data_IF_377091025411
#
_entry.id   IF_377091025411
#
_cell.length_a   1.000
_cell.length_b   1.000
_cell.length_c   1.000
_cell.angle_alpha   90.00
_cell.angle_beta   90.00
_cell.angle_gamma   90.00
#
_symmetry.space_group_name_H-M   'P 1'
#
loop_
_entity.id
_entity.type
_entity.pdbx_description
1 polymer ?
#
# COMPACT_ATOMS: atom_id res chain seq x y z
N UNK A 1 -0.02 38.04 43.27
CA UNK A 1 0.12 36.33 43.57
C UNK A 1 -0.51 35.55 42.06
N UNK A 2 0.61 35.10 41.80
CA UNK A 2 -0.15 34.20 40.30
C UNK A 2 -0.74 33.15 40.84
N UNK A 3 -1.95 32.84 40.29
CA UNK A 3 -2.57 31.69 39.95
C UNK A 3 -1.86 31.34 38.60
N UNK A 4 -1.25 30.24 38.72
CA UNK A 4 -1.09 29.05 37.43
C UNK A 4 -2.04 28.15 37.86
N UNK A 5 -2.86 27.84 36.68
CA UNK A 5 -3.87 26.46 36.74
C UNK A 5 -4.68 26.77 36.03
N UNK A 6 -4.92 26.01 34.77
CA UNK A 6 -4.65 24.74 34.64
C UNK A 6 -4.75 24.19 32.84
N UNK A 7 -3.51 24.78 31.60
CA UNK A 7 -3.88 23.78 30.71
C UNK A 7 -4.20 22.55 30.55
N UNK A 8 -6.20 22.66 30.47
CA UNK A 8 -6.76 20.90 30.23
C UNK A 8 -5.77 21.11 28.65
N UNK A 9 -4.96 20.79 28.47
CA UNK A 9 -4.86 19.72 26.77
C UNK A 9 -5.32 18.32 27.75
N UNK A 10 -6.93 18.61 27.51
CA UNK A 10 -7.68 17.64 27.08
C UNK A 10 -7.08 16.91 25.54
N UNK A 11 -7.02 15.23 26.00
CA UNK A 11 -6.27 14.54 24.83
C UNK A 11 -7.15 14.90 23.96
N UNK A 12 -7.99 15.57 22.70
CA UNK A 12 -8.58 14.74 22.05
C UNK A 12 -7.96 13.72 21.14
N UNK A 13 -8.01 12.27 21.56
CA UNK A 13 -7.50 11.50 21.01
C UNK A 13 -8.27 10.99 19.88
N UNK A 14 -8.61 11.70 18.75
CA UNK A 14 -9.17 11.98 17.72
C UNK A 14 -9.66 10.35 17.22
N UNK A 15 -10.89 10.56 16.99
CA UNK A 15 -11.42 9.63 16.70
C UNK A 15 -10.79 8.94 14.84
N UNK A 16 -10.62 8.09 15.28
CA UNK A 16 -10.16 7.72 13.72
C UNK A 16 -10.31 7.49 12.98
N UNK A 17 -11.29 7.90 11.75
CA UNK A 17 -12.38 7.00 10.93
C UNK A 17 -11.51 6.85 10.08
N UNK A 18 -11.67 5.26 9.58
CA UNK A 18 -11.54 4.54 8.75
C UNK A 18 -11.74 4.80 7.58
N UNK A 19 -12.77 5.79 6.75
CA UNK A 19 -13.54 5.49 5.87
C UNK A 19 -12.37 6.24 4.36
N UNK A 20 -11.66 6.69 4.93
CA UNK A 20 -10.48 7.43 4.19
C UNK A 20 -9.86 6.78 2.60
N UNK A 21 -9.93 5.25 3.83
CA UNK A 21 -9.09 3.78 3.74
C UNK A 21 -9.86 4.05 1.90
N UNK A 22 -8.81 3.94 0.97
CA UNK A 22 -9.49 3.14 -0.53
C UNK A 22 -9.85 1.64 -0.13
N UNK A 23 -10.76 1.80 -1.26
CA UNK A 23 -12.14 0.50 -1.04
C UNK A 23 -10.81 -0.99 -1.70
N UNK A 24 -10.77 -0.44 -2.96
CA UNK A 24 -9.25 -1.43 -3.55
C UNK A 24 -8.68 -2.03 -3.00
N UNK A 25 -7.91 -1.05 -2.36
CA UNK A 25 -6.77 -1.45 -1.09
C UNK A 25 -7.29 -2.52 -0.18
N UNK A 26 -8.27 -1.60 0.85
CA UNK A 26 -8.65 -2.68 1.82
C UNK A 26 -9.27 -4.24 1.23
N UNK A 27 -10.02 -4.29 0.09
CA UNK A 27 -10.29 -5.55 -0.74
C UNK A 27 -9.43 -6.52 -0.28
N UNK A 28 -7.69 -5.43 -1.17
CA UNK A 28 -7.22 -6.52 -1.82
C UNK A 28 -6.11 -6.80 -0.44
N UNK A 29 -5.74 -6.49 0.67
CA UNK A 29 -5.09 -6.30 1.75
C UNK A 29 -6.17 -7.42 2.51
N UNK A 30 -7.35 -7.56 2.80
CA UNK A 30 -7.88 -8.65 3.14
C UNK A 30 -8.22 -9.67 2.68
N UNK A 31 -8.17 -9.84 1.13
CA UNK A 31 -7.36 -11.11 0.19
C UNK A 31 -6.29 -11.82 0.74
N UNK A 32 -5.17 -10.73 0.77
CA UNK A 32 -3.86 -11.14 1.24
C UNK A 32 -3.87 -12.47 2.90
N UNK A 33 -4.90 -11.33 3.43
CA UNK A 33 -4.72 -11.91 5.00
C UNK A 33 -5.67 -13.37 4.95
N UNK A 34 -6.93 -13.41 4.49
CA UNK A 34 -7.66 -14.62 4.08
C UNK A 34 -7.22 -15.59 3.40
N UNK A 35 -6.10 -15.12 2.62
CA UNK A 35 -5.46 -16.45 1.86
C UNK A 35 -4.08 -16.97 2.69
N UNK A 36 -3.42 -16.07 3.18
CA UNK A 36 -2.53 -16.98 4.57
C UNK A 36 -3.45 -17.29 5.20
N UNK A 37 -4.36 -16.68 6.56
CA UNK A 37 -4.45 -17.80 7.16
C UNK A 37 -5.90 -18.91 6.90
N UNK A 38 -6.23 -19.02 5.37
CA UNK A 38 -6.50 -20.01 5.06
C UNK A 38 -5.76 -21.75 4.55
N UNK A 39 -4.35 -21.17 4.65
CA UNK A 39 -3.30 -22.39 4.78
C UNK A 39 -3.14 -22.23 6.45
N UNK A 40 -2.59 -21.01 7.14
CA UNK A 40 -2.06 -21.50 8.17
C UNK A 40 -3.03 -20.99 9.35
N UNK A 41 -4.17 -21.11 9.18
CA UNK A 41 -5.19 -20.91 10.49
C UNK A 41 -5.65 -19.77 10.62
N UNK A 42 -6.68 -19.60 11.07
CA UNK A 42 -7.28 -18.37 11.84
C UNK A 42 -6.27 -17.98 13.14
N UNK A 43 -6.56 -19.31 14.14
CA UNK A 43 -6.38 -19.28 15.10
C UNK A 43 -5.14 -18.27 15.90
N UNK A 44 -3.80 -18.17 14.96
CA UNK A 44 -3.00 -17.70 15.18
C UNK A 44 -2.84 -15.73 14.74
N UNK A 45 -4.06 -15.78 14.35
CA UNK A 45 -4.25 -14.29 13.94
C UNK A 45 -4.16 -12.85 15.08
N UNK A 46 -5.13 -13.16 16.36
CA UNK A 46 -4.82 -12.48 17.19
C UNK A 46 -3.38 -12.28 17.73
N UNK A 47 -2.65 -13.66 17.66
CA UNK A 47 -1.53 -13.67 18.72
C UNK A 47 -0.22 -13.18 17.72
N UNK A 48 -0.35 -13.21 16.11
CA UNK A 48 0.52 -12.17 15.80
C UNK A 48 -0.10 -10.81 15.85
N UNK A 49 -1.10 -10.29 16.23
CA UNK A 49 -1.34 -8.51 16.55
C UNK A 49 -0.64 -8.08 17.48
N UNK A 50 -0.86 -8.97 18.46
CA UNK A 50 -0.05 -8.70 19.97
C UNK A 50 1.52 -9.03 20.07
N UNK A 51 2.10 -10.26 18.78
CA UNK A 51 3.53 -10.45 18.97
C UNK A 51 4.23 -9.20 17.80
N UNK A 52 3.51 -8.56 17.24
CA UNK A 52 3.98 -7.34 16.57
C UNK A 52 3.44 -5.86 16.83
N UNK A 53 3.05 -6.01 18.35
CA UNK A 53 3.05 -4.80 19.42
C UNK A 53 2.03 -3.82 19.04
N UNK A 54 0.95 -4.58 18.45
CA UNK A 54 -0.64 -3.55 17.81
C UNK A 54 -1.23 -3.46 18.93
N UNK A 55 -1.30 -3.90 20.37
CA UNK A 55 -2.10 -4.41 21.23
C UNK A 55 -2.09 -2.85 21.57
N UNK A 56 -1.53 -1.88 22.24
CA UNK A 56 -1.59 -0.63 22.47
C UNK A 56 -2.24 0.13 21.38
N UNK A 57 -1.89 -0.08 19.94
CA UNK A 57 -2.34 0.68 19.12
C UNK A 57 -3.94 0.48 18.58
N UNK A 58 -4.53 -1.10 18.87
CA UNK A 58 -5.53 -1.12 18.67
C UNK A 58 -7.16 -0.86 19.58
N UNK A 59 -5.90 -0.42 20.91
CA UNK A 59 -6.78 -0.36 22.16
C UNK A 59 -6.92 1.59 22.10
N UNK A 60 -5.69 2.48 21.75
CA UNK A 60 -5.74 3.51 21.78
C UNK A 60 -7.16 4.19 20.55
N UNK A 61 -7.27 3.41 19.73
CA UNK A 61 -8.03 4.08 18.49
C UNK A 61 -9.50 3.34 18.48
N UNK A 62 -10.56 4.37 18.56
CA UNK A 62 -12.03 4.07 18.62
C UNK A 62 -12.80 3.43 17.86
N UNK A 63 -12.53 3.33 17.04
CA UNK A 63 -12.82 2.10 15.70
C UNK A 63 -12.35 0.63 16.24
N UNK A 64 -11.14 0.63 16.30
CA UNK A 64 -10.10 -0.66 16.40
C UNK A 64 -10.66 -1.21 17.56
N UNK A 65 -10.83 -0.73 18.77
CA UNK A 65 -10.85 -1.11 20.27
C UNK A 65 -12.83 -1.74 19.69
N UNK A 66 -13.80 -0.66 19.38
CA UNK A 66 -14.63 -1.33 18.92
C UNK A 66 -15.14 -2.42 18.82
N UNK A 67 -14.32 -2.72 17.16
CA UNK A 67 -14.30 -3.95 16.14
C UNK A 67 -13.44 -5.08 16.91
N UNK A 68 -12.45 -4.77 18.12
CA UNK A 68 -12.04 -5.53 19.05
C UNK A 68 -12.87 -6.55 20.03
N UNK A 69 -13.78 -5.33 20.63
CA UNK A 69 -14.59 -5.76 21.61
C UNK A 69 -15.55 -6.49 21.06
N UNK A 70 -16.09 -6.32 19.86
CA UNK A 70 -16.89 -7.44 18.43
C UNK A 70 -16.53 -8.84 18.41
N UNK A 71 -15.23 -8.80 17.83
CA UNK A 71 -14.59 -9.80 17.95
C UNK A 71 -14.44 -10.44 19.09
N UNK A 72 -14.22 -10.20 20.25
CA UNK A 72 -13.96 -11.41 21.66
C UNK A 72 -14.99 -11.55 22.23
N UNK A 73 -15.95 -10.52 22.24
CA UNK A 73 -17.18 -10.74 22.66
C UNK A 73 -18.33 -12.25 21.98
N UNK A 74 -18.05 -12.17 20.85
CA UNK A 74 -19.11 -12.75 19.93
C UNK A 74 -18.32 -14.34 20.36
N UNK A 75 -19.80 -15.06 20.50
CA UNK A 75 -19.53 -16.68 20.68
C UNK A 75 -19.76 -17.53 19.39
N UNK A 76 -19.12 -16.88 18.59
CA UNK A 76 -18.79 -17.38 17.06
C UNK A 76 -17.59 -17.46 16.81
N UNK A 77 -16.60 -18.17 16.73
CA UNK A 77 -15.21 -18.62 16.20
C UNK A 77 -14.87 -17.74 14.58
N UNK A 78 -16.24 -17.96 13.61
CA UNK A 78 -15.89 -17.42 12.63
C UNK A 78 -16.29 -15.79 12.44
N UNK A 79 -17.27 -15.25 13.26
CA UNK A 79 -17.80 -14.09 13.16
C UNK A 79 -16.25 -13.78 14.37
N UNK A 80 -15.46 -14.24 15.22
CA UNK A 80 -14.42 -13.46 15.93
C UNK A 80 -13.23 -13.35 15.02
N UNK A 81 -13.52 -14.54 14.26
CA UNK A 81 -11.80 -14.44 13.06
C UNK A 81 -12.04 -13.28 12.08
N UNK A 82 -13.26 -12.66 11.89
CA UNK A 82 -13.87 -12.43 10.64
C UNK A 82 -13.34 -10.74 11.13
N UNK A 83 -13.62 -10.43 12.52
CA UNK A 83 -13.62 -9.10 12.95
C UNK A 83 -11.64 -8.69 13.35
N UNK A 84 -11.23 -9.81 13.78
CA UNK A 84 -9.94 -9.98 13.50
C UNK A 84 -9.33 -9.45 12.55
N UNK A 85 -9.55 -10.14 10.54
CA UNK A 85 -9.59 -9.47 9.74
C UNK A 85 -9.64 -8.81 9.15
N UNK A 86 -10.73 -7.92 10.02
CA UNK A 86 -11.10 -6.52 9.49
C UNK A 86 -10.09 -5.41 10.48
N UNK A 87 -9.44 -5.95 11.82
CA UNK A 87 -8.41 -5.28 12.29
C UNK A 87 -7.13 -5.03 11.70
N UNK A 88 -6.61 -6.54 11.26
CA UNK A 88 -5.47 -6.54 10.81
C UNK A 88 -5.28 -6.31 9.07
N UNK A 89 -6.99 -6.08 8.71
CA UNK A 89 -6.76 -5.29 7.06
C UNK A 89 -6.73 -3.91 7.07
N UNK A 90 -7.52 -3.03 7.94
CA UNK A 90 -7.18 -1.90 7.94
C UNK A 90 -5.85 -1.23 8.49
N UNK A 91 -4.98 -2.36 9.69
CA UNK A 91 -3.99 -2.07 9.93
C UNK A 91 -3.15 -2.02 8.72
N UNK A 92 -2.95 -2.72 8.20
CA UNK A 92 -2.10 -3.43 6.84
C UNK A 92 -1.84 -1.85 5.69
N UNK A 93 -3.58 -1.58 5.50
CA UNK A 93 -4.04 -0.87 4.67
C UNK A 93 -3.04 0.45 5.36
N UNK A 94 -3.00 1.56 6.32
CA UNK A 94 -2.40 2.00 7.10
C UNK A 94 -1.00 2.06 6.56
N UNK A 95 -0.27 0.64 6.82
CA UNK A 95 1.19 0.64 6.52
C UNK A 95 1.49 0.56 4.98
N UNK A 96 0.41 0.01 4.30
CA UNK A 96 0.89 0.16 3.15
C UNK A 96 0.86 1.80 2.54
N UNK A 97 0.10 2.70 3.03
CA UNK A 97 -0.43 3.98 2.28
C UNK A 97 0.47 4.79 3.23
N UNK A 98 1.17 4.51 4.70
CA UNK A 98 2.11 5.26 4.76
C UNK A 98 3.74 4.92 4.28
N UNK A 99 4.03 3.52 4.10
CA UNK A 99 5.11 3.33 3.22
C UNK A 99 5.67 3.60 1.88
N UNK A 100 4.28 3.62 1.22
CA UNK A 100 4.58 4.22 -0.30
C UNK A 100 5.09 3.39 -1.17
N UNK A 101 3.97 1.89 -0.35
CA UNK A 101 4.08 0.72 -1.03
C UNK A 101 3.83 0.88 -2.39
N UNK A 102 4.20 0.19 -3.49
CA UNK A 102 3.55 -0.32 -4.84
C UNK A 102 2.90 0.91 -5.86
N UNK A 103 2.93 2.23 -4.98
CA UNK A 103 2.48 3.75 -5.76
C UNK A 103 1.30 3.85 -5.06
N UNK A 104 0.76 3.72 -3.79
CA UNK A 104 -0.37 3.37 -3.78
C UNK A 104 -0.36 5.22 -2.97
N UNK A 105 0.14 5.43 -2.18
CA UNK A 105 0.70 6.85 -1.58
C UNK A 105 0.21 8.05 -2.92
N UNK A 106 1.23 7.52 -4.17
CA UNK A 106 1.06 8.41 -4.93
C UNK A 106 -0.50 8.95 -6.01
N UNK A 107 -1.19 7.23 -5.65
CA UNK A 107 -2.56 7.33 -6.18
C UNK A 107 -3.62 8.17 -5.06
N UNK A 108 -3.53 8.25 -4.07
CA UNK A 108 -4.14 8.35 -2.95
C UNK A 108 -3.40 9.18 -1.53
N UNK A 109 -3.11 10.79 -1.99
CA UNK A 109 -1.84 11.55 -1.33
C UNK A 109 -2.36 12.02 0.13
N UNK A 110 -3.74 12.48 -0.35
CA UNK A 110 -4.38 12.63 0.78
C UNK A 110 -4.51 11.16 1.95
N UNK A 111 -5.17 10.17 1.53
CA UNK A 111 -5.05 9.13 2.41
C UNK A 111 -3.64 8.58 3.14
N UNK A 112 -2.58 8.63 2.51
CA UNK A 112 -1.01 8.69 2.61
C UNK A 112 -1.14 9.64 3.56
N UNK A 113 -0.83 10.82 3.63
CA UNK A 113 -0.58 11.64 4.82
C UNK A 113 -1.59 11.46 5.85
N UNK A 114 -2.62 11.00 5.53
CA UNK A 114 -3.71 11.12 6.66
C UNK A 114 -3.37 9.31 7.30
N UNK A 115 -2.95 8.12 6.95
CA UNK A 115 -2.46 7.16 7.00
C UNK A 115 -1.12 7.22 8.02
N UNK A 116 -0.22 8.26 7.37
CA UNK A 116 0.67 8.91 8.09
C UNK A 116 0.91 9.26 9.83
N UNK A 117 0.02 10.22 9.43
CA UNK A 117 -0.64 10.93 10.36
C UNK A 117 -0.81 9.91 11.76
N UNK A 118 -1.70 8.81 11.63
CA UNK A 118 -2.11 7.49 12.15
C UNK A 118 -1.22 7.07 13.15
N UNK A 119 -0.30 6.44 11.87
CA UNK A 119 0.80 5.69 12.76
C UNK A 119 1.87 5.90 13.38
N UNK A 120 2.07 7.57 12.90
CA UNK A 120 3.25 8.35 13.46
C UNK A 120 2.92 8.47 15.32
N UNK A 121 1.61 8.60 15.58
CA UNK A 121 1.20 8.65 16.97
C UNK A 121 1.61 7.21 17.84
N UNK A 122 1.99 6.57 17.17
CA UNK A 122 2.49 5.08 17.70
C UNK A 122 4.00 5.62 18.01
N UNK A 123 4.27 5.67 19.56
CA UNK A 123 5.63 5.68 20.07
C UNK A 123 5.82 4.84 20.23
N UNK A 124 7.51 4.15 19.87
CA UNK A 124 8.21 3.14 20.10
C UNK A 124 7.86 1.45 19.41
N UNK A 125 7.10 1.61 18.27
CA UNK A 125 7.68 0.40 17.15
C UNK A 125 7.36 0.72 16.25
N UNK A 126 7.96 -0.48 15.42
CA UNK A 126 7.68 -0.54 13.89
C UNK A 126 6.26 0.10 13.23
N UNK A 127 7.07 1.09 12.75
CA UNK A 127 5.32 2.05 11.84
C UNK A 127 5.23 0.90 10.85
N UNK A 128 5.75 -0.52 10.36
CA UNK A 128 5.02 -1.10 9.45
C UNK A 128 5.15 -2.76 9.78
N UNK A 129 4.78 -3.08 11.30
CA UNK A 129 4.67 -4.05 11.53
C UNK A 129 4.12 -5.78 10.80
N UNK A 130 2.67 -5.57 10.06
CA UNK A 130 2.09 -6.30 9.51
C UNK A 130 2.54 -6.44 8.17
N UNK A 131 2.75 -5.44 7.33
CA UNK A 131 3.47 -5.23 6.55
C UNK A 131 5.08 -6.35 6.11
N UNK A 132 5.85 -6.30 7.40
CA UNK A 132 6.64 -7.26 7.58
C UNK A 132 6.35 -8.72 7.61
N UNK A 133 5.52 -8.93 8.68
CA UNK A 133 4.39 -10.21 8.17
C UNK A 133 4.11 -10.97 7.13
N UNK A 134 3.41 -10.13 6.56
CA UNK A 134 2.43 -10.64 5.08
C UNK A 134 3.01 -10.42 3.86
N UNK A 135 3.92 -9.40 3.70
CA UNK A 135 5.05 -8.92 2.45
C UNK A 135 6.44 -9.32 2.66
N UNK A 136 7.12 -9.56 4.36
CA UNK A 136 8.50 -10.19 3.91
C UNK A 136 8.42 -10.98 4.62
N UNK A 137 8.36 -12.44 4.22
CA UNK A 137 8.67 -13.30 4.75
C UNK A 137 10.58 -13.43 4.93
N UNK A 138 10.93 -13.97 5.75
CA UNK A 138 13.01 -13.38 5.67
C UNK A 138 13.31 -14.51 4.83
N UNK A 139 12.58 -15.32 3.50
CA UNK A 139 13.34 -15.86 2.75
C UNK A 139 12.71 -15.46 1.38
N UNK A 140 11.63 -15.04 0.96
CA UNK A 140 11.04 -14.56 -0.50
C UNK A 140 10.18 -13.40 -0.77
N UNK A 141 10.61 -12.54 -1.05
CA UNK A 141 9.78 -11.58 -1.92
C UNK A 141 8.83 -12.55 -2.88
N UNK A 142 7.75 -12.36 -2.61
CA UNK A 142 7.00 -13.51 -3.58
C UNK A 142 6.53 -12.26 -4.51
N UNK A 143 7.19 -12.23 -6.08
CA UNK A 143 6.58 -10.72 -7.12
C UNK A 143 5.04 -11.21 -7.14
N UNK A 144 4.61 -12.92 -6.55
CA UNK A 144 2.96 -12.02 -6.95
C UNK A 144 2.38 -11.26 -5.50
N UNK A 145 2.93 -11.27 -4.45
CA UNK A 145 1.84 -10.06 -3.30
C UNK A 145 2.66 -8.81 -3.64
N UNK A 146 3.67 -8.66 -4.42
CA UNK A 146 3.62 -7.60 -5.40
C UNK A 146 2.54 -6.86 -5.99
N UNK A 147 2.67 -7.82 -7.16
CA UNK A 147 1.31 -8.09 -7.60
C UNK A 147 0.23 -7.89 -7.54
N UNK A 148 -0.25 -8.60 -6.57
CA UNK A 148 -1.60 -8.69 -5.81
C UNK A 148 -2.25 -7.17 -5.12
N UNK A 149 -1.06 -6.52 -4.17
CA UNK A 149 -0.92 -5.41 -3.74
C UNK A 149 -1.14 -4.19 -4.57
N UNK A 150 -0.29 -4.16 -6.19
CA UNK A 150 -0.25 -3.28 -7.09
C UNK A 150 -1.68 -2.70 -7.55
N UNK A 151 -1.90 -1.15 -7.33
CA UNK A 151 -3.19 -0.61 -7.54
C UNK A 151 -3.78 -1.20 -8.95
N UNK A 152 -4.92 -1.39 -8.85
CA UNK A 152 -5.65 -2.16 -10.33
C UNK A 152 -5.14 -1.27 -11.35
N UNK A 153 -4.58 -1.22 -12.32
CA UNK A 153 -3.80 0.06 -13.13
C UNK A 153 -5.00 0.92 -13.36
N UNK A 154 -4.60 1.85 -12.92
CA UNK A 154 -5.51 3.34 -13.15
C UNK A 154 -4.94 4.04 -14.26
N UNK A 155 -3.46 3.35 -14.76
CA UNK A 155 -2.39 3.78 -15.35
C UNK A 155 -2.34 3.65 -17.15
N UNK A 156 -3.24 2.96 -17.45
CA UNK A 156 -3.55 2.38 -19.09
C UNK A 156 -4.45 3.55 -19.30
N UNK A 157 -6.07 3.81 -18.82
CA UNK A 157 -6.28 4.93 -19.48
C UNK A 157 -5.65 6.60 -19.12
N UNK A 158 -5.03 6.63 -18.23
CA UNK A 158 -4.19 7.83 -17.92
C UNK A 158 -2.95 7.99 -18.86
N UNK A 159 -2.26 7.10 -18.83
CA UNK A 159 -0.72 7.07 -19.69
C UNK A 159 -0.87 7.13 -21.07
N UNK A 160 -2.16 6.10 -21.49
CA UNK A 160 -2.68 6.34 -23.11
C UNK A 160 -3.38 7.73 -23.52
N UNK A 161 -4.05 8.18 -22.46
CA UNK A 161 -5.04 9.43 -22.68
C UNK A 161 -3.89 10.23 -22.76
N UNK A 162 -2.94 10.22 -21.98
CA UNK A 162 -1.85 11.58 -21.82
C UNK A 162 -1.16 11.57 -23.18
N UNK A 163 -0.85 10.25 -23.28
CA UNK A 163 0.50 10.05 -24.94
C UNK A 163 -0.54 10.33 -25.87
N UNK A 164 -2.15 10.49 -25.91
CA UNK A 164 -2.98 10.51 -27.32
C UNK A 164 -3.19 12.19 -27.15
N UNK A 165 -3.08 12.79 -25.85
CA UNK A 165 -3.33 14.23 -25.82
C UNK A 165 -2.22 15.15 -26.24
N UNK A 166 -0.81 14.70 -25.52
CA UNK A 166 0.46 15.20 -26.23
C UNK A 166 0.31 14.78 -27.62
N UNK A 167 0.01 15.08 -28.43
CA UNK A 167 0.01 15.27 -30.21
C UNK A 167 2.12 15.39 -30.14
N UNK A 168 2.49 13.88 -30.03
CA UNK A 168 3.69 13.98 -30.43
C UNK A 168 3.91 14.57 -31.70
N UNK A 169 4.72 15.83 -32.24
CA UNK A 169 5.12 16.34 -33.39
C UNK A 169 6.42 15.15 -33.72
N UNK A 170 5.65 14.20 -34.39
CA UNK A 170 6.57 12.74 -35.08
C UNK A 170 7.61 13.65 -36.38
N UNK A 171 7.52 14.67 -36.11
CA UNK A 171 9.01 15.53 -37.10
C UNK A 171 10.33 14.64 -36.84
N UNK A 172 10.77 14.88 -35.18
CA UNK A 172 11.89 14.76 -35.14
C UNK A 172 11.98 13.33 -35.16
N UNK A 173 11.31 12.32 -34.82
CA UNK A 173 11.50 10.21 -35.10
C UNK A 173 11.56 9.94 -36.59
N UNK A 174 11.07 10.74 -37.64
CA UNK A 174 11.66 9.92 -39.13
C UNK A 174 12.71 10.96 -39.07
N UNK A 175 13.06 11.92 -39.08
CA UNK A 175 14.57 12.50 -38.89
C UNK A 175 15.42 11.15 -38.48
N UNK A 176 15.13 10.97 -37.30
CA UNK A 176 16.45 10.26 -36.73
C UNK A 176 16.15 8.40 -37.72
N UNK A 177 14.97 7.81 -38.11
CA UNK A 177 15.20 6.67 -38.67
C UNK A 177 15.74 7.20 -40.24
N UNK A 178 15.54 8.26 -40.76
CA UNK A 178 15.70 8.39 -42.49
C UNK A 178 17.58 8.57 -41.77
N UNK A 179 18.29 9.14 -41.07
CA UNK A 179 19.66 9.15 -40.86
C UNK A 179 19.94 7.66 -40.68
N UNK A 180 19.44 7.34 -39.38
CA UNK A 180 19.64 5.36 -39.87
C UNK A 180 20.03 4.93 -40.63
N UNK A 181 18.54 4.88 -41.55
CA UNK A 181 18.31 4.02 -42.96
C UNK A 181 19.74 4.28 -43.93
N UNK A 182 20.13 5.91 -44.24
CA UNK A 182 21.06 6.24 -44.60
C UNK A 182 22.62 5.71 -44.28
N UNK A 183 23.03 5.79 -42.89
CA UNK A 183 23.96 5.78 -42.81
C UNK A 183 24.25 3.70 -42.76
N UNK A 184 23.23 2.59 -42.68
CA UNK A 184 23.38 1.41 -43.01
C UNK A 184 23.78 1.40 -44.76
N UNK A 185 22.37 2.39 -45.40
CA UNK A 185 22.88 2.06 -47.20
C UNK A 185 24.32 2.77 -47.43
N UNK A 186 24.63 3.50 -46.79
CA UNK A 186 26.20 4.02 -47.07
C UNK A 186 27.00 2.66 -46.52
N UNK A 187 26.60 2.30 -45.27
CA UNK A 187 27.88 0.68 -45.48
C UNK A 187 28.11 -0.29 -46.44
N UNK A 188 26.51 -0.81 -46.71
CA UNK A 188 26.62 -1.61 -47.66
C UNK A 188 27.12 -1.33 -49.22
N UNK A 189 26.97 0.04 -49.66
CA UNK A 189 27.61 0.27 -50.75
C UNK A 189 29.12 0.63 -51.06
N UNK A 190 29.77 0.90 -49.46
CA UNK A 190 31.02 0.76 -48.88
C UNK A 190 31.82 -0.59 -49.36
N UNK A 191 30.93 -1.47 -48.86
CA UNK A 191 31.56 -2.88 -48.81
C UNK A 191 31.57 -3.86 -50.32
N UNK A 192 30.82 -3.17 -50.81
CA UNK A 192 30.35 -3.68 -52.37
C UNK A 192 31.58 -2.70 -53.26
N UNK A 193 32.81 -1.58 -53.06
CA UNK A 193 33.65 -1.31 -53.56
C UNK A 193 34.86 -1.66 -53.26
N UNK A 194 35.07 -2.76 -52.28
CA UNK A 194 36.22 -3.05 -51.85
C UNK A 194 36.40 -4.60 -52.59
N UNK A 195 35.74 -5.08 -53.06
CA UNK A 195 35.47 -6.36 -53.38
C UNK A 195 35.40 -6.31 -55.10
N UNK A 196 36.26 -5.39 -55.74
CA UNK A 196 36.16 -4.99 -56.83
C UNK A 196 37.80 -4.89 -57.79
#
# INVERSE_FOLDING_TARGET
MANVTNCASGDEIGDVDLNFLPPDLTAQCRNLIESYHAIHGYACLPDMLWRARLGPFIERHHEFRQRLRKATTTRSAKKSNQGFVEIATAILSLEILASSFAGWTALYPEAGARALAVLKRQSGGSQTPLMDFYLYPPKYFSSAAIAKLTPPRAGQASEFSLYRASKPQLAGERLALSYVGEMLQKSDDAALLERR
#
